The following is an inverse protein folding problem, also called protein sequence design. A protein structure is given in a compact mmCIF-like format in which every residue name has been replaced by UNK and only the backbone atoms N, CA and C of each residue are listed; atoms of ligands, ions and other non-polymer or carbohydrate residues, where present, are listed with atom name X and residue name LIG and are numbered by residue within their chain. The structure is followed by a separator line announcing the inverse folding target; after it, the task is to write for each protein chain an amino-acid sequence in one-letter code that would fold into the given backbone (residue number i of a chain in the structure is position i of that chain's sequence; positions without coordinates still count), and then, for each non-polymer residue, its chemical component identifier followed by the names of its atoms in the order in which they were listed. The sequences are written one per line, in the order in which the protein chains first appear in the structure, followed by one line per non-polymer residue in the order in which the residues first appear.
data_IF_453172154149
#
_entry.id   IF_453172154149
#
_cell.length_a   1.000
_cell.length_b   1.000
_cell.length_c   1.000
_cell.angle_alpha   90.00
_cell.angle_beta   90.00
_cell.angle_gamma   90.00
#
_symmetry.space_group_name_H-M   'P 1'
#
loop_
_entity.id
_entity.type
_entity.pdbx_description
1 polymer ?
#
# COMPACT_ATOMS: atom_id res chain seq x y z
N UNK A 1 55.27 44.78 26.75
CA UNK A 1 53.55 44.33 26.61
C UNK A 1 53.59 43.49 25.02
N UNK A 2 54.56 43.11 24.42
CA UNK A 2 54.23 42.73 23.08
C UNK A 2 54.12 41.26 23.34
N UNK A 3 54.51 40.68 24.46
CA UNK A 3 54.18 38.52 24.11
C UNK A 3 52.69 38.43 24.49
N UNK A 4 52.13 38.99 25.33
CA UNK A 4 50.89 38.72 25.48
C UNK A 4 49.55 38.73 24.73
N UNK A 5 50.11 39.41 23.44
CA UNK A 5 49.13 39.34 22.49
C UNK A 5 48.83 38.31 21.52
N UNK A 6 50.49 37.90 21.30
CA UNK A 6 50.43 36.72 20.15
C UNK A 6 50.40 35.50 20.94
N UNK A 7 49.95 35.16 22.02
CA UNK A 7 49.69 34.10 23.05
C UNK A 7 47.88 33.70 23.05
N UNK A 8 47.40 35.29 23.00
CA UNK A 8 45.68 34.87 22.94
C UNK A 8 45.07 35.05 21.27
N UNK A 9 46.19 35.14 20.54
CA UNK A 9 45.64 35.24 18.90
C UNK A 9 46.06 33.74 18.95
N UNK A 10 47.02 32.63 18.99
CA UNK A 10 47.45 31.31 18.39
C UNK A 10 46.30 30.58 19.70
N UNK A 11 45.87 31.06 20.48
CA UNK A 11 44.72 29.92 21.50
C UNK A 11 43.26 30.40 20.93
N UNK A 12 42.74 31.65 20.20
CA UNK A 12 41.76 31.95 19.34
C UNK A 12 41.81 31.34 17.83
N UNK A 13 43.02 31.23 17.08
CA UNK A 13 43.18 30.45 16.04
C UNK A 13 42.73 28.97 16.03
N UNK A 14 43.52 28.65 17.56
CA UNK A 14 43.43 26.96 17.60
C UNK A 14 42.15 26.65 18.28
N UNK A 15 41.46 26.90 18.57
CA UNK A 15 40.20 27.23 19.12
C UNK A 15 39.11 26.78 17.90
N UNK A 16 39.44 27.96 17.17
CA UNK A 16 38.57 28.03 15.76
C UNK A 16 38.79 26.85 15.36
N UNK A 17 40.02 26.59 14.68
CA UNK A 17 40.39 24.95 14.10
C UNK A 17 40.08 24.28 14.98
N UNK A 18 39.62 23.94 15.71
CA UNK A 18 39.17 22.82 16.81
C UNK A 18 37.51 22.52 16.16
N UNK A 19 36.92 23.70 16.44
CA UNK A 19 35.78 23.97 16.04
C UNK A 19 35.40 23.66 14.42
N UNK A 20 36.19 23.92 13.82
CA UNK A 20 36.08 23.70 12.22
C UNK A 20 36.12 22.32 11.94
N UNK A 21 37.17 21.84 12.85
CA UNK A 21 38.07 20.46 12.71
C UNK A 21 36.40 19.28 12.72
N UNK A 22 35.55 19.86 14.02
CA UNK A 22 34.91 18.80 14.55
C UNK A 22 33.65 19.02 13.70
N UNK A 23 32.99 19.99 12.98
CA UNK A 23 32.12 20.49 12.15
C UNK A 23 32.45 19.72 11.01
N UNK A 24 33.82 19.48 10.16
CA UNK A 24 33.77 18.61 9.18
C UNK A 24 34.07 17.07 9.70
N UNK A 25 34.50 16.82 11.05
CA UNK A 25 34.59 15.43 11.26
C UNK A 25 33.39 14.64 11.49
N UNK A 26 31.96 15.88 11.75
CA UNK A 26 30.71 15.61 11.69
C UNK A 26 29.90 15.31 10.09
N UNK A 27 30.42 15.90 9.78
CA UNK A 27 29.60 16.01 8.19
C UNK A 27 30.23 15.35 7.30
N UNK A 28 31.07 14.29 7.77
CA UNK A 28 31.84 13.35 7.51
C UNK A 28 31.14 12.14 7.67
N UNK A 29 31.26 12.30 8.75
CA UNK A 29 30.45 11.07 9.79
C UNK A 29 28.57 10.88 9.22
N UNK A 30 28.48 11.65 8.87
CA UNK A 30 26.99 11.98 8.02
C UNK A 30 27.28 11.96 6.31
N UNK A 31 28.05 11.99 6.11
CA UNK A 31 28.14 11.55 4.86
C UNK A 31 28.27 9.97 4.38
N UNK A 32 28.97 8.90 5.53
CA UNK A 32 29.60 8.00 5.61
C UNK A 32 28.25 7.17 5.88
N UNK A 33 27.82 7.69 7.04
CA UNK A 33 26.06 6.77 6.96
C UNK A 33 25.07 6.60 5.88
N UNK A 34 25.35 7.73 4.41
CA UNK A 34 24.10 7.24 3.47
C UNK A 34 24.77 6.22 2.64
N UNK A 35 25.74 5.84 2.61
CA UNK A 35 26.59 4.67 2.22
C UNK A 35 26.18 3.45 1.92
N UNK A 36 25.90 2.78 3.65
CA UNK A 36 25.99 2.18 4.11
C UNK A 36 24.26 1.01 3.76
N UNK A 37 23.40 2.39 3.33
CA UNK A 37 21.93 1.96 3.07
C UNK A 37 22.18 1.50 2.00
N UNK A 38 22.71 1.57 0.51
CA UNK A 38 21.90 0.94 -0.25
C UNK A 38 22.91 -0.23 -0.78
N UNK A 39 22.85 -0.87 -0.24
CA UNK A 39 23.38 -2.15 -0.27
C UNK A 39 23.29 -3.46 0.20
N UNK A 40 21.61 -3.28 0.74
CA UNK A 40 21.22 -4.68 1.55
C UNK A 40 19.92 -4.66 1.66
N UNK A 41 19.39 -4.38 0.15
CA UNK A 41 18.14 -4.45 -0.37
C UNK A 41 18.33 -5.88 -1.61
N UNK A 42 19.01 -5.78 -1.98
CA UNK A 42 19.27 -7.27 -3.18
C UNK A 42 19.40 -8.43 -2.39
N UNK A 43 18.19 -8.77 -1.86
CA UNK A 43 18.08 -10.10 -1.35
C UNK A 43 16.92 -10.71 -1.02
N UNK A 44 15.59 -10.00 -1.01
CA UNK A 44 14.42 -11.09 -0.41
C UNK A 44 13.29 -10.55 -1.58
N UNK A 45 13.43 -10.81 -2.88
CA UNK A 45 12.55 -10.65 -3.62
C UNK A 45 12.29 -11.92 -4.57
N UNK A 46 12.66 -13.15 -3.86
CA UNK A 46 12.62 -14.40 -4.93
C UNK A 46 12.16 -15.69 -3.51
N UNK A 47 10.91 -15.98 -3.30
CA UNK A 47 10.57 -16.97 -3.03
C UNK A 47 9.09 -17.15 -2.21
N UNK A 48 8.54 -16.33 -3.02
CA UNK A 48 6.72 -16.23 -2.49
C UNK A 48 6.28 -15.94 -3.75
N UNK A 49 6.52 -16.70 -5.00
CA UNK A 49 5.14 -17.45 -5.92
C UNK A 49 4.43 -18.43 -4.89
N UNK A 50 3.44 -17.91 -4.07
CA UNK A 50 1.93 -18.31 -3.85
C UNK A 50 1.64 -18.71 -4.88
N UNK A 51 2.07 -19.83 -5.28
CA UNK A 51 1.20 -21.27 -5.77
C UNK A 51 -0.41 -21.24 -6.05
N UNK A 52 -1.12 -20.18 -6.44
CA UNK A 52 -2.40 -20.18 -6.46
C UNK A 52 -3.33 -21.61 -5.80
N UNK A 53 -3.85 -21.20 -4.34
CA UNK A 53 -4.27 -23.22 -4.02
C UNK A 53 -5.23 -23.36 -4.98
N UNK A 54 -5.95 -22.20 -6.09
CA UNK A 54 -6.91 -22.56 -6.79
C UNK A 54 -6.39 -21.78 -7.69
N UNK A 55 -7.19 -22.25 -9.41
CA UNK A 55 -6.88 -21.22 -10.47
C UNK A 55 -7.63 -20.19 -10.52
N UNK A 56 -9.05 -20.05 -9.64
CA UNK A 56 -10.08 -19.08 -9.47
C UNK A 56 -11.19 -19.19 -8.84
N UNK A 57 -11.66 -18.21 -8.44
CA UNK A 57 -13.51 -17.85 -7.39
C UNK A 57 -14.48 -17.40 -8.24
N UNK A 58 -15.50 -17.54 -8.17
CA UNK A 58 -16.51 -17.16 -9.14
C UNK A 58 -17.66 -16.99 -7.94
N UNK A 59 -18.07 -15.50 -7.73
CA UNK A 59 -18.61 -15.20 -6.62
C UNK A 59 -19.91 -14.98 -6.57
N UNK A 60 -21.07 -15.68 -5.84
CA UNK A 60 -22.41 -15.22 -6.50
C UNK A 60 -23.20 -14.72 -5.12
N UNK A 61 -23.84 -14.33 -4.95
CA UNK A 61 -24.64 -13.57 -3.62
C UNK A 61 -25.14 -12.41 -3.54
N UNK A 62 -25.11 -11.77 -2.38
CA UNK A 62 -25.44 -10.64 -1.87
C UNK A 62 -24.57 -9.51 -1.59
N UNK A 63 -25.24 -8.43 -0.85
CA UNK A 63 -24.37 -7.86 0.00
C UNK A 63 -23.02 -8.17 0.82
N UNK A 64 -22.92 -9.03 1.24
CA UNK A 64 -22.27 -9.89 2.16
C UNK A 64 -21.14 -9.95 1.19
N UNK A 65 -21.15 -10.47 0.01
CA UNK A 65 -19.85 -10.45 -0.87
C UNK A 65 -19.76 -9.95 -2.07
N UNK A 66 -20.77 -8.66 -2.31
CA UNK A 66 -20.47 -8.09 -3.83
C UNK A 66 -19.64 -7.01 -2.99
N UNK A 67 -18.25 -6.86 -4.19
CA UNK A 67 -17.55 -5.92 -4.22
C UNK A 67 -17.22 -4.62 -5.20
N UNK A 68 -18.51 -4.02 -5.14
CA UNK A 68 -19.29 -3.13 -5.86
C UNK A 68 -19.73 -3.11 -7.28
N UNK A 69 -20.72 -4.07 -7.20
CA UNK A 69 -21.49 -4.15 -8.77
C UNK A 69 -22.36 -3.31 -8.83
N UNK A 70 -23.08 -2.73 -7.34
CA UNK A 70 -24.22 -2.07 -7.09
C UNK A 70 -23.91 -0.26 -7.94
N UNK A 71 -22.43 -0.04 -7.77
CA UNK A 71 -22.61 1.09 -8.12
C UNK A 71 -22.75 1.35 -9.87
N UNK A 72 -22.46 0.24 -10.69
CA UNK A 72 -22.76 0.39 -11.85
C UNK A 72 -24.02 0.28 -12.10
N UNK A 73 -25.34 0.23 -11.51
CA UNK A 73 -26.31 -0.44 -11.83
C UNK A 73 -27.31 1.01 -11.45
N UNK A 74 -28.57 0.95 -11.63
CA UNK A 74 -29.75 2.16 -11.43
C UNK A 74 -30.76 1.66 -10.31
N UNK A 75 -29.86 1.58 -8.88
CA UNK A 75 -30.83 0.88 -7.76
C UNK A 75 -30.18 2.12 -6.67
N UNK A 76 -30.92 1.89 -5.68
CA UNK A 76 -30.65 2.76 -4.36
C UNK A 76 -29.77 1.51 -3.25
N UNK A 77 -29.55 0.47 -3.59
CA UNK A 77 -28.45 -0.38 -2.81
C UNK A 77 -26.97 0.18 -2.95
N UNK A 78 -26.34 1.70 -3.11
CA UNK A 78 -25.08 1.47 -3.38
C UNK A 78 -24.59 1.86 -2.05
N UNK A 79 -23.48 1.76 -1.67
CA UNK A 79 -22.58 2.07 -0.41
C UNK A 79 -21.00 2.18 -1.19
N UNK A 80 -21.13 3.53 -2.00
CA UNK A 80 -19.77 4.42 -2.44
C UNK A 80 -19.90 5.39 -1.92
N UNK A 81 -19.79 5.54 -0.47
CA UNK A 81 -20.03 6.54 0.30
C UNK A 81 -19.35 6.35 1.90
N UNK A 82 -18.76 7.08 2.55
CA UNK A 82 -18.32 7.18 3.72
C UNK A 82 -19.80 7.12 4.89
N UNK A 83 -19.61 5.98 5.52
CA UNK A 83 -18.07 5.29 6.00
C UNK A 83 -17.66 3.94 5.35
N UNK A 84 -18.38 3.40 4.35
CA UNK A 84 -18.21 2.47 3.94
C UNK A 84 -16.64 2.51 3.37
N UNK A 85 -15.56 1.21 2.92
CA UNK A 85 -14.32 1.67 2.57
C UNK A 85 -13.57 2.22 2.85
N UNK A 86 -13.48 2.99 4.20
CA UNK A 86 -12.65 3.79 5.06
C UNK A 86 -11.14 3.25 5.80
N UNK A 87 -11.11 2.03 5.83
CA UNK A 87 -10.59 0.47 6.12
C UNK A 87 -9.95 0.01 4.60
N UNK A 88 -10.63 0.11 3.64
CA UNK A 88 -9.82 -0.56 2.48
C UNK A 88 -8.80 0.41 1.89
N UNK A 89 -7.86 -0.35 1.26
CA UNK A 89 -6.94 0.63 0.33
C UNK A 89 -6.76 1.79 -0.04
N UNK A 90 -6.68 2.71 1.05
CA UNK A 90 -6.13 3.98 0.42
C UNK A 90 -7.92 4.86 0.76
N UNK A 91 -8.34 3.99 1.76
CA UNK A 91 -9.72 5.00 2.08
C UNK A 91 -10.70 5.19 1.35
N UNK A 92 -10.76 4.63 0.26
CA UNK A 92 -11.98 4.98 -0.62
C UNK A 92 -13.24 3.95 -0.84
N UNK A 93 -14.25 4.28 -0.43
CA UNK A 93 -15.70 3.78 -1.04
C UNK A 93 -15.63 2.67 -2.14
N UNK A 94 -15.60 1.53 -1.94
CA UNK A 94 -15.34 0.75 -3.52
C UNK A 94 -16.57 0.59 -3.75
N UNK A 95 -17.98 0.31 -3.07
CA UNK A 95 -19.17 -0.47 -3.06
C UNK A 95 -19.26 -1.61 -2.36
N UNK A 96 -18.38 -1.89 -1.56
CA UNK A 96 -18.21 -3.21 -0.41
C UNK A 96 -18.89 -2.56 0.85
N UNK A 97 -20.18 -3.07 1.09
CA UNK A 97 -21.04 -2.86 2.44
C UNK A 97 -20.05 -3.20 3.38
N UNK A 98 -19.19 -3.03 3.72
CA UNK A 98 -18.63 -2.98 4.87
C UNK A 98 -17.60 -1.10 4.99
N UNK A 99 -16.52 -1.51 5.91
CA UNK A 99 -15.68 -0.38 6.20
C UNK A 99 -14.34 -1.25 5.27
N UNK A 100 -14.40 -1.96 4.95
CA UNK A 100 -12.79 -2.40 4.11
C UNK A 100 -13.00 -3.96 3.61
N UNK A 101 -12.58 -4.89 3.92
CA UNK A 101 -12.91 -6.25 3.18
C UNK A 101 -13.81 -6.68 3.63
N UNK A 102 -14.43 -7.57 2.33
CA UNK A 102 -14.90 -8.53 2.89
C UNK A 102 -14.71 -9.88 2.46
N UNK A 103 -15.62 -10.99 3.12
CA UNK A 103 -15.06 -12.50 3.34
C UNK A 103 -14.68 -12.83 1.66
N UNK A 104 -14.76 -12.51 1.07
CA UNK A 104 -14.31 -13.13 -0.54
C UNK A 104 -12.99 -12.25 -0.72
N UNK A 105 -12.61 -11.28 -0.42
CA UNK A 105 -11.42 -10.47 -0.31
C UNK A 105 -10.26 -11.11 0.89
N UNK A 106 -10.88 -11.16 1.85
CA UNK A 106 -9.73 -12.18 2.73
C UNK A 106 -9.66 -13.39 2.16
N UNK A 107 -10.53 -14.32 1.77
CA UNK A 107 -10.34 -15.58 1.20
C UNK A 107 -9.62 -15.56 -0.06
N UNK A 108 -9.79 -14.44 -1.03
CA UNK A 108 -8.77 -14.26 -2.12
C UNK A 108 -7.31 -13.95 -2.01
N UNK A 109 -6.66 -13.16 -0.99
CA UNK A 109 -5.58 -12.61 -0.16
C UNK A 109 -5.23 -14.36 0.37
N UNK A 110 -5.93 -15.29 0.84
CA UNK A 110 -5.53 -16.56 1.47
C UNK A 110 -4.78 -17.47 0.42
N UNK A 111 -6.10 -17.58 -0.77
CA UNK A 111 -5.27 -18.26 -1.88
C UNK A 111 -4.41 -18.00 -2.66
N UNK A 112 -3.96 -16.29 -2.33
CA UNK A 112 -3.05 -15.79 -3.71
C UNK A 112 -3.17 -15.83 -4.86
N UNK A 113 -4.66 -15.29 -4.72
CA UNK A 113 -5.33 -14.61 -5.71
C UNK A 113 -5.34 -13.05 -5.99
N UNK A 114 -5.94 -12.32 -7.09
CA UNK A 114 -5.91 -11.14 -6.78
C UNK A 114 -7.63 -10.83 -6.19
N UNK A 115 -8.25 -9.29 -5.77
CA UNK A 115 -9.34 -9.07 -6.02
C UNK A 115 -10.20 -9.35 -6.80
N UNK A 116 -11.41 -10.37 -6.44
CA UNK A 116 -12.45 -10.82 -7.34
C UNK A 116 -13.07 -9.39 -8.11
N UNK A 117 -12.83 -9.10 -9.29
CA UNK A 117 -13.43 -7.75 -10.03
C UNK A 117 -15.24 -7.93 -9.67
N UNK A 118 -15.88 -6.73 -9.51
CA UNK A 118 -16.84 -6.97 -9.81
C UNK A 118 -17.55 -7.29 -11.27
N UNK A 119 -18.50 -7.55 -11.56
CA UNK A 119 -18.55 -8.27 -13.28
C UNK A 119 -19.07 -6.80 -13.61
N UNK A 120 -19.89 -5.69 -13.04
CA UNK A 120 -20.33 -4.90 -13.86
C UNK A 120 -19.53 -3.55 -14.18
N UNK A 121 -18.25 -3.74 -13.41
CA UNK A 121 -16.57 -2.93 -13.89
C UNK A 121 -16.23 -3.15 -14.98
N UNK A 122 -16.40 -4.64 -15.36
CA UNK A 122 -15.80 -5.11 -16.93
C UNK A 122 -16.36 -4.94 -18.29
N UNK A 123 -16.01 -4.35 -19.13
CA UNK A 123 -15.70 -4.85 -20.37
C UNK A 123 -15.89 -5.98 -20.61
N UNK A 124 -16.43 -5.94 -22.36
CA UNK A 124 -16.68 -7.63 -22.40
C UNK A 124 -15.67 -7.84 -22.83
N UNK A 125 -14.23 -7.18 -23.39
CA UNK A 125 -12.96 -8.02 -23.86
C UNK A 125 -12.15 -8.15 -22.78
N UNK A 126 -12.62 -7.72 -21.40
CA UNK A 126 -12.13 -8.26 -20.41
C UNK A 126 -12.69 -9.08 -19.43
N UNK A 127 -13.76 -9.21 -19.66
CA UNK A 127 -15.07 -10.41 -19.01
C UNK A 127 -14.13 -11.61 -20.00
N UNK A 128 -14.00 -11.58 -21.07
CA UNK A 128 -13.47 -12.57 -21.65
C UNK A 128 -11.76 -13.23 -21.29
N UNK A 129 -11.30 -12.24 -21.14
CA UNK A 129 -9.42 -12.54 -21.00
C UNK A 129 -9.85 -12.95 -19.33
N UNK A 130 -10.86 -12.64 -18.38
CA UNK A 130 -10.49 -12.97 -16.96
C UNK A 130 -10.97 -14.11 -16.68
N UNK A 131 -9.89 -14.79 -16.07
CA UNK A 131 -10.02 -16.24 -16.11
C UNK A 131 -9.40 -16.69 -14.52
N UNK A 132 -9.41 -15.73 -13.69
CA UNK A 132 -9.14 -16.20 -12.02
C UNK A 132 -10.23 -15.57 -11.36
N UNK A 133 -11.67 -15.73 -12.17
CA UNK A 133 -12.60 -15.06 -11.33
C UNK A 133 -13.42 -13.55 -11.43
N UNK A 134 -14.67 -13.90 -11.43
CA UNK A 134 -15.50 -12.88 -11.55
C UNK A 134 -16.30 -12.40 -9.96
N UNK A 135 -17.02 -11.14 -9.71
CA UNK A 135 -18.19 -11.35 -8.78
C UNK A 135 -19.27 -11.01 -9.48
N UNK A 136 -20.20 -11.60 -9.19
CA UNK A 136 -21.41 -11.53 -9.67
C UNK A 136 -22.49 -11.26 -8.76
N UNK A 137 -22.23 -10.99 -7.39
CA UNK A 137 -23.14 -10.96 -6.37
C UNK A 137 -23.52 -9.30 -5.98
N UNK A 138 -24.73 -8.84 -6.04
CA UNK A 138 -24.99 -7.78 -6.05
C UNK A 138 -25.86 -7.66 -4.65
N UNK A 139 -25.87 -5.76 -4.21
CA UNK A 139 -26.32 -5.53 -2.92
C UNK A 139 -27.62 -5.51 -3.18
N UNK A 140 -29.02 -6.36 -2.46
CA UNK A 140 -30.53 -6.37 -2.08
C UNK A 140 -30.46 -7.60 -3.24
N UNK A 141 -29.78 -8.39 -3.59
CA UNK A 141 -30.25 -10.05 -4.39
C UNK A 141 -30.88 -10.80 -3.38
N UNK A 142 -31.93 -11.24 -4.04
CA UNK A 142 -32.51 -12.61 -3.32
C UNK A 142 -32.57 -13.48 -3.97
N UNK A 143 -33.08 -14.86 -3.49
CA UNK A 143 -33.66 -16.14 -4.01
C UNK A 143 -35.09 -16.06 -5.00
N UNK A 144 -34.83 -15.54 -6.00
CA UNK A 144 -36.31 -16.04 -6.87
C UNK A 144 -37.27 -17.12 -5.91
N UNK A 145 -38.13 -17.26 -5.75
CA UNK A 145 -39.23 -18.47 -5.35
C UNK A 145 -39.72 -19.20 -6.52
#
# INVERSE_FOLDING_TARGET
MHSQTLTRNINCNLVIMKFSSMFILFYTFLLAQTCQFSSASQGLASVHAKNKLVPAVYVFGDSLVDSGNNNYLKTSAKVNYTPYGVDFPNGVATGRFTDGYTVVDFLAKWLGLSYIPPYMSLSEEERSQTTTGINYASGAAGILP
#
